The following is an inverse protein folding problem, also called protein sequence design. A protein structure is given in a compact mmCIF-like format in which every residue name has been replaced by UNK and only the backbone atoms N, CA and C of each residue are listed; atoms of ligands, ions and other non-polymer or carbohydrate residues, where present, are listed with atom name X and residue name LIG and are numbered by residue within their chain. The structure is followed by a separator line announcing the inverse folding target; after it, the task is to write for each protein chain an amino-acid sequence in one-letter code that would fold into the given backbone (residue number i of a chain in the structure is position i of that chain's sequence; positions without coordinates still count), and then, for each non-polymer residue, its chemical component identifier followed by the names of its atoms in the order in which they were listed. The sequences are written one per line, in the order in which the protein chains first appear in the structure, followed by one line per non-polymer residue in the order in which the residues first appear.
data_IF_303222584551
#
_entry.id   IF_303222584551
#
_cell.length_a   1.000
_cell.length_b   1.000
_cell.length_c   1.000
_cell.angle_alpha   90.00
_cell.angle_beta   90.00
_cell.angle_gamma   90.00
#
_symmetry.space_group_name_H-M   'P 1'
#
loop_
_entity.id
_entity.type
_entity.pdbx_description
1 polymer ?
#
# COMPACT_ATOMS: atom_id res chain seq x y z
N UNK A 1 -4.18 -83.88 36.65
CA UNK A 1 -3.40 -83.49 35.97
C UNK A 1 -3.75 -83.03 34.92
N UNK A 2 -4.42 -81.72 33.99
CA UNK A 2 -4.09 -80.47 34.43
C UNK A 2 -5.28 -79.42 33.69
N UNK A 3 -5.63 -78.24 34.31
CA UNK A 3 -6.32 -77.17 34.31
C UNK A 3 -5.43 -76.55 33.05
N UNK A 4 -6.06 -76.29 32.06
CA UNK A 4 -5.98 -75.44 30.92
C UNK A 4 -6.79 -73.64 31.21
N UNK A 5 -6.33 -72.75 31.90
CA UNK A 5 -6.73 -71.55 31.87
C UNK A 5 -6.80 -71.20 30.37
N UNK A 6 -8.26 -70.88 30.23
CA UNK A 6 -8.33 -69.51 29.19
C UNK A 6 -8.24 -68.27 29.02
N UNK A 7 -7.35 -67.49 29.30
CA UNK A 7 -7.29 -66.54 29.18
C UNK A 7 -7.64 -65.16 27.92
N UNK A 8 -9.21 -64.65 28.07
CA UNK A 8 -9.21 -63.82 27.22
C UNK A 8 -8.22 -62.28 27.73
N UNK A 9 -7.81 -62.22 26.13
CA UNK A 9 -7.28 -60.29 26.08
C UNK A 9 -7.90 -59.83 25.69
N UNK A 10 -9.22 -58.91 26.11
CA UNK A 10 -9.89 -58.01 25.65
C UNK A 10 -8.92 -56.93 25.08
N UNK A 11 -8.56 -56.84 23.99
CA UNK A 11 -7.50 -55.47 23.75
C UNK A 11 -8.78 -54.35 23.07
N UNK A 12 -8.98 -53.17 24.37
CA UNK A 12 -9.81 -52.08 24.12
C UNK A 12 -8.69 -51.23 23.26
N UNK A 13 -9.34 -50.71 21.76
CA UNK A 13 -8.61 -50.11 21.42
C UNK A 13 -8.98 -48.62 21.73
N UNK A 14 -8.92 -47.73 22.31
CA UNK A 14 -9.15 -46.21 22.86
C UNK A 14 -8.26 -45.02 21.56
N UNK A 15 -9.74 -44.85 20.52
CA UNK A 15 -8.97 -43.73 19.92
C UNK A 15 -9.18 -42.50 20.39
N UNK A 16 -7.91 -41.84 20.42
CA UNK A 16 -8.25 -40.61 21.00
C UNK A 16 -7.77 -39.68 19.60
N UNK A 17 -8.96 -38.93 19.60
CA UNK A 17 -8.81 -38.05 18.40
C UNK A 17 -8.02 -36.54 19.18
N UNK A 18 -7.49 -36.29 18.49
CA UNK A 18 -6.53 -35.34 18.77
C UNK A 18 -7.20 -33.92 18.24
N UNK A 19 -7.89 -33.06 18.43
CA UNK A 19 -8.43 -31.95 17.85
C UNK A 19 -7.58 -31.11 17.59
N UNK A 20 -6.28 -30.80 16.74
CA UNK A 20 -5.26 -29.77 16.09
C UNK A 20 -6.33 -28.71 16.42
N UNK A 21 -6.26 -27.98 17.74
CA UNK A 21 -6.28 -26.46 17.13
C UNK A 21 -5.63 -26.20 16.22
N UNK A 22 -5.83 -24.99 15.44
CA UNK A 22 -4.99 -24.31 14.70
C UNK A 22 -5.00 -23.18 15.34
N UNK A 23 -3.52 -22.89 15.80
CA UNK A 23 -3.30 -21.41 16.51
C UNK A 23 -2.66 -20.49 15.08
N UNK A 24 -4.35 -19.76 15.21
CA UNK A 24 -3.94 -18.54 14.20
C UNK A 24 -2.59 -17.47 14.42
N UNK A 25 -1.78 -17.95 14.51
CA UNK A 25 -0.81 -16.72 14.24
C UNK A 25 -1.41 -15.39 13.24
N UNK A 26 -1.14 -14.57 14.39
CA UNK A 26 -1.47 -12.85 13.95
C UNK A 26 -0.06 -12.64 13.98
N UNK A 27 0.51 -12.85 12.69
CA UNK A 27 1.73 -12.39 12.15
C UNK A 27 1.50 -11.02 12.43
N UNK A 28 2.15 -9.69 13.02
CA UNK A 28 2.40 -8.72 12.90
C UNK A 28 2.60 -8.71 11.76
N UNK A 29 2.35 -7.24 10.67
CA UNK A 29 2.66 -7.18 9.87
C UNK A 29 4.24 -6.41 9.87
N UNK A 30 4.82 -6.56 8.77
CA UNK A 30 6.55 -5.87 8.54
C UNK A 30 5.81 -4.41 8.89
N UNK A 31 6.93 -3.50 9.10
CA UNK A 31 7.20 -2.03 9.25
C UNK A 31 7.02 -1.90 7.65
N UNK A 32 6.68 -0.29 7.55
CA UNK A 32 6.73 0.09 6.37
C UNK A 32 8.46 0.42 5.88
N UNK A 33 8.30 0.32 4.84
CA UNK A 33 9.43 0.31 3.89
C UNK A 33 9.39 1.38 2.88
N UNK A 34 10.77 2.20 1.99
CA UNK A 34 10.54 2.90 1.11
C UNK A 34 9.31 2.29 -0.60
N UNK A 35 9.94 1.11 -0.54
CA UNK A 35 9.50 0.41 -1.85
C UNK A 35 7.58 0.66 -1.33
N UNK A 36 7.61 0.38 -0.54
CA UNK A 36 5.91 0.69 -0.02
C UNK A 36 5.12 1.78 -0.36
N UNK A 37 5.89 2.26 -0.83
CA UNK A 37 5.37 4.08 -1.81
C UNK A 37 5.68 3.63 -2.89
N UNK A 38 5.32 2.77 -3.71
CA UNK A 38 5.40 2.76 -5.27
C UNK A 38 4.21 1.73 -5.80
N UNK A 39 4.09 1.97 -6.65
CA UNK A 39 3.00 1.36 -7.67
C UNK A 39 3.64 0.34 -8.57
N UNK A 40 2.89 -1.14 -8.80
CA UNK A 40 3.08 -1.81 -9.77
C UNK A 40 1.71 -1.34 -11.09
N UNK A 41 2.30 -0.87 -12.27
CA UNK A 41 1.01 -0.52 -13.46
C UNK A 41 1.62 -1.17 -14.70
N UNK A 42 0.79 -1.79 -15.50
CA UNK A 42 1.33 -2.25 -16.95
C UNK A 42 2.76 -2.84 -16.77
N UNK A 43 2.85 -3.63 -15.51
CA UNK A 43 4.49 -4.90 -15.43
C UNK A 43 5.29 -3.66 -15.01
N UNK A 44 5.48 -2.18 -14.99
CA UNK A 44 6.38 -1.40 -14.82
C UNK A 44 5.84 -0.94 -13.09
N UNK A 45 6.65 -0.34 -12.84
CA UNK A 45 6.88 0.15 -11.18
C UNK A 45 7.05 1.90 -11.44
N UNK A 46 6.49 2.31 -10.77
CA UNK A 46 7.00 4.10 -10.03
C UNK A 46 6.76 4.29 -9.02
N UNK A 47 7.70 4.95 -8.31
CA UNK A 47 7.61 4.99 -7.04
C UNK A 47 7.83 6.51 -6.56
N UNK A 48 7.19 7.23 -5.70
CA UNK A 48 7.30 8.34 -4.68
C UNK A 48 9.24 8.78 -4.83
N UNK A 49 8.95 9.51 -5.10
CA UNK A 49 11.03 10.36 -5.70
C UNK A 49 11.52 9.76 -6.48
N UNK A 50 11.00 9.07 -7.40
CA UNK A 50 11.22 8.78 -8.66
C UNK A 50 11.61 9.68 -9.38
N UNK A 51 13.20 10.20 -10.35
CA UNK A 51 13.23 11.47 -11.44
C UNK A 51 11.80 11.39 -12.43
N UNK A 52 11.11 12.84 -12.34
CA UNK A 52 10.08 12.87 -13.47
C UNK A 52 10.90 13.06 -14.67
N UNK A 53 10.71 11.96 -15.98
CA UNK A 53 11.11 12.93 -17.40
C UNK A 53 9.55 11.58 -18.23
N UNK A 54 10.11 11.81 -19.65
CA UNK A 54 9.23 11.62 -20.44
C UNK A 54 9.24 10.22 -20.57
N UNK A 55 10.63 9.72 -19.80
CA UNK A 55 10.80 8.31 -20.00
C UNK A 55 9.31 7.01 -19.02
N UNK A 56 9.54 8.07 -18.35
CA UNK A 56 8.52 7.58 -16.98
C UNK A 56 7.06 8.05 -17.48
N UNK A 57 6.55 8.93 -18.03
CA UNK A 57 5.29 9.80 -18.16
C UNK A 57 4.84 8.58 -19.25
N UNK A 58 5.56 8.12 -20.13
CA UNK A 58 5.45 7.38 -21.54
C UNK A 58 4.91 5.81 -20.83
N UNK A 59 6.12 5.14 -19.99
CA UNK A 59 5.80 3.98 -18.87
C UNK A 59 4.72 4.13 -18.47
N UNK A 60 4.37 5.16 -17.65
CA UNK A 60 2.76 4.48 -17.17
C UNK A 60 1.68 5.17 -18.13
N UNK A 61 1.66 5.68 -19.55
CA UNK A 61 1.01 6.12 -20.40
C UNK A 61 0.15 7.06 -19.69
N UNK A 62 0.78 8.73 -18.98
CA UNK A 62 0.47 9.16 -18.96
C UNK A 62 0.83 10.43 -20.12
N UNK A 63 -0.24 11.73 -20.44
CA UNK A 63 0.25 12.89 -20.85
C UNK A 63 1.99 13.21 -20.21
N UNK A 64 2.70 13.50 -21.25
CA UNK A 64 4.17 14.16 -20.71
C UNK A 64 3.96 15.17 -20.46
N UNK A 65 2.93 16.01 -21.34
CA UNK A 65 2.85 17.60 -20.17
C UNK A 65 1.69 17.63 -19.61
N UNK A 66 2.16 18.03 -18.10
CA UNK A 66 1.22 17.86 -17.30
C UNK A 66 0.40 19.29 -17.46
N UNK A 67 -0.70 19.25 -16.61
CA UNK A 67 -1.50 20.12 -16.06
C UNK A 67 -0.80 20.76 -15.28
N UNK A 68 -0.32 22.34 -14.84
CA UNK A 68 0.02 22.95 -13.80
C UNK A 68 -1.05 23.10 -12.98
N UNK A 69 -0.63 22.71 -11.80
CA UNK A 69 -1.55 22.99 -10.44
C UNK A 69 -1.67 24.08 -9.36
N UNK A 70 -0.48 24.85 -9.56
CA UNK A 70 0.27 25.66 -8.83
C UNK A 70 1.34 25.49 -8.24
N UNK A 71 1.85 26.60 -7.52
CA UNK A 71 2.52 26.56 -6.23
C UNK A 71 2.46 26.20 -4.96
N UNK A 72 3.23 25.22 -4.63
CA UNK A 72 2.25 24.62 -2.91
C UNK A 72 3.29 24.83 -2.26
N UNK A 73 2.91 25.54 -1.43
CA UNK A 73 4.05 25.84 0.20
C UNK A 73 3.86 24.44 1.03
N UNK A 74 5.44 24.43 0.97
CA UNK A 74 6.06 23.03 1.77
C UNK A 74 7.35 23.28 2.76
N UNK A 75 7.30 23.25 4.23
CA UNK A 75 8.34 23.66 4.88
C UNK A 75 9.07 24.93 4.71
N UNK A 76 8.38 26.05 4.57
CA UNK A 76 7.97 27.41 3.99
C UNK A 76 9.17 27.84 3.05
N UNK A 77 8.89 26.61 1.59
CA UNK A 77 9.21 26.78 -0.01
C UNK A 77 8.25 26.30 -0.59
N UNK A 78 7.70 27.33 -1.55
CA UNK A 78 6.78 27.46 -2.99
C UNK A 78 7.32 26.10 -3.76
N UNK A 79 6.88 25.24 -4.02
CA UNK A 79 7.56 24.01 -5.37
C UNK A 79 6.48 24.06 -5.98
N UNK A 80 6.57 23.99 -7.72
CA UNK A 80 5.89 24.05 -8.46
C UNK A 80 5.12 22.43 -8.74
N UNK A 81 3.71 22.42 -8.90
CA UNK A 81 3.36 20.88 -8.97
C UNK A 81 2.64 20.36 -10.53
N UNK A 82 3.06 19.71 -11.04
CA UNK A 82 1.71 19.18 -12.46
C UNK A 82 1.52 18.31 -12.46
N UNK A 83 0.08 17.92 -12.40
CA UNK A 83 -0.76 17.12 -12.50
C UNK A 83 -0.81 15.91 -13.93
N UNK A 84 -0.24 15.11 -14.17
CA UNK A 84 -0.55 13.50 -15.04
C UNK A 84 -1.87 13.09 -15.17
N UNK A 85 -2.58 13.03 -15.93
CA UNK A 85 -3.91 12.27 -15.40
C UNK A 85 -4.10 11.14 -17.04
N UNK A 86 -4.92 9.87 -16.10
CA UNK A 86 -5.47 8.79 -16.87
C UNK A 86 -6.13 8.48 -16.35
N UNK A 87 -6.89 7.18 -16.61
CA UNK A 87 -8.45 6.70 -16.25
C UNK A 87 -8.04 5.92 -14.67
N UNK A 88 -6.92 5.58 -14.54
CA UNK A 88 -6.39 4.23 -14.07
C UNK A 88 -5.88 5.58 -12.19
N UNK A 89 -5.89 6.33 -12.64
CA UNK A 89 -4.40 7.09 -12.00
C UNK A 89 -4.27 8.59 -12.11
N UNK A 90 -3.86 9.36 -10.99
CA UNK A 90 -3.04 10.26 -10.77
C UNK A 90 -1.84 10.45 -10.70
N UNK A 91 -1.05 10.97 -11.27
CA UNK A 91 0.76 11.28 -10.82
C UNK A 91 1.07 12.59 -10.56
N UNK A 92 1.51 13.16 -10.01
CA UNK A 92 2.19 14.50 -9.68
C UNK A 92 3.53 14.77 -9.80
N UNK A 93 3.72 15.19 -10.70
CA UNK A 93 5.32 15.70 -10.70
C UNK A 93 5.63 17.38 -9.97
N UNK A 94 6.81 17.44 -9.04
CA UNK A 94 7.09 18.55 -8.77
C UNK A 94 8.87 18.05 -8.55
N UNK A 95 9.17 19.78 -8.38
CA UNK A 95 10.46 20.44 -8.13
C UNK A 95 10.36 19.81 -6.36
N UNK A 96 9.21 19.27 -5.76
CA UNK A 96 9.38 19.54 -4.23
C UNK A 96 10.83 18.91 -3.69
N UNK A 97 11.30 19.81 -2.34
CA UNK A 97 12.65 19.66 -1.91
C UNK A 97 13.41 19.75 -2.47
N UNK A 98 13.36 20.45 -3.56
CA UNK A 98 15.07 20.91 -4.46
C UNK A 98 15.79 21.60 -3.68
N UNK A 99 15.70 22.74 -3.09
CA UNK A 99 16.38 23.30 -1.86
C UNK A 99 17.07 23.08 -1.02
N UNK A 100 16.05 21.46 -0.29
CA UNK A 100 16.79 20.79 0.72
C UNK A 100 17.37 19.65 -0.24
N UNK A 101 17.99 19.49 -1.20
CA UNK A 101 18.81 18.52 -1.60
C UNK A 101 19.42 19.04 -2.81
N UNK A 102 20.42 17.96 -3.13
CA UNK A 102 21.78 18.59 -4.24
C UNK A 102 20.69 18.99 -5.58
N UNK A 103 19.47 18.86 -6.16
CA UNK A 103 19.12 18.99 -7.27
C UNK A 103 18.78 20.28 -7.80
N UNK A 104 18.76 20.52 -8.80
CA UNK A 104 18.43 21.99 -10.21
C UNK A 104 16.44 22.24 -9.19
N UNK A 105 15.92 23.60 -9.67
CA UNK A 105 14.68 23.85 -9.15
C UNK A 105 13.99 23.18 -10.40
N UNK A 106 14.30 22.81 -11.49
CA UNK A 106 14.41 22.13 -12.44
C UNK A 106 13.96 20.81 -12.57
N UNK A 107 14.61 20.03 -12.00
CA UNK A 107 14.04 18.57 -11.20
C UNK A 107 13.35 18.41 -10.71
N UNK A 108 12.40 17.39 -11.64
CA UNK A 108 11.00 16.54 -11.32
C UNK A 108 11.16 15.34 -10.66
N UNK A 109 10.68 15.49 -9.64
CA UNK A 109 10.08 13.96 -9.29
C UNK A 109 8.75 13.66 -9.56
N UNK A 110 8.28 12.52 -8.58
CA UNK A 110 7.06 11.59 -8.53
C UNK A 110 6.77 11.95 -7.33
N UNK A 111 6.33 13.46 -6.81
CA UNK A 111 5.41 13.89 -5.49
C UNK A 111 4.29 13.01 -5.29
N UNK A 112 3.36 13.01 -6.34
CA UNK A 112 1.76 12.03 -5.38
C UNK A 112 1.70 11.22 -6.82
N UNK A 113 1.04 10.43 -5.94
CA UNK A 113 0.51 8.90 -6.58
C UNK A 113 -0.74 9.02 -6.06
N UNK A 114 -2.09 8.88 -6.82
CA UNK A 114 -3.34 9.04 -6.80
C UNK A 114 -4.08 7.15 -7.41
N UNK A 115 -4.48 6.43 -6.79
CA UNK A 115 -5.07 5.54 -7.67
C UNK A 115 -6.60 5.20 -7.59
N UNK A 116 -7.73 5.34 -8.65
CA UNK A 116 -8.85 4.91 -8.86
C UNK A 116 -8.83 3.52 -9.23
N UNK A 117 -8.25 2.65 -9.80
CA UNK A 117 -8.29 1.55 -10.72
C UNK A 117 -7.91 -0.19 -9.76
N UNK A 118 -8.23 -0.95 -10.22
CA UNK A 118 -7.69 -2.13 -9.64
C UNK A 118 -6.63 -2.88 -10.67
N UNK A 119 -6.47 -1.95 -11.42
CA UNK A 119 -5.25 -2.30 -12.55
C UNK A 119 -3.97 -2.31 -11.71
N UNK A 120 -3.73 -0.87 -10.91
CA UNK A 120 -2.67 -0.56 -10.04
C UNK A 120 -2.75 -0.98 -8.63
N UNK A 121 -1.53 -1.73 -8.19
CA UNK A 121 -1.23 -2.30 -6.92
C UNK A 121 -0.37 -1.77 -6.07
N UNK A 122 -0.29 -1.76 -5.01
CA UNK A 122 0.38 -1.33 -3.94
C UNK A 122 1.29 -2.63 -3.90
N UNK A 123 3.03 -2.55 -3.42
CA UNK A 123 3.82 -4.18 -3.49
C UNK A 123 3.58 -4.85 -2.13
N UNK A 124 2.32 -4.39 -1.71
CA UNK A 124 1.83 -5.93 -0.68
C UNK A 124 0.29 -5.88 -1.53
N UNK A 125 0.43 -5.68 -2.46
CA UNK A 125 -1.04 -6.57 -3.15
C UNK A 125 -2.41 -5.66 -2.95
N UNK A 126 -2.58 -4.56 -2.11
CA UNK A 126 -3.61 -3.69 -2.09
C UNK A 126 -3.48 -2.81 -3.32
N UNK A 127 -4.96 -3.04 -3.66
CA UNK A 127 -5.33 -2.41 -4.66
C UNK A 127 -7.02 -1.51 -4.60
N UNK A 128 -7.47 -1.07 -5.38
CA UNK A 128 -8.81 -0.38 -5.07
C UNK A 128 -10.01 -1.63 -5.60
N UNK A 129 -10.98 -1.65 -4.40
CA UNK A 129 -11.28 -2.85 -4.32
C UNK A 129 -10.91 -4.06 -3.41
N UNK A 130 -9.82 -3.50 -2.76
CA UNK A 130 -9.18 -4.57 -1.57
C UNK A 130 -9.88 -4.02 -0.40
N UNK A 131 -10.46 -5.43 0.06
CA UNK A 131 -11.21 -5.35 1.51
C UNK A 131 -9.97 -4.44 2.68
N UNK A 132 -10.77 -4.17 3.52
CA UNK A 132 -10.06 -3.66 5.46
C UNK A 132 -9.59 -5.06 5.59
N UNK A 133 -9.82 -6.03 5.83
CA UNK A 133 -9.27 -7.20 5.85
C UNK A 133 -7.80 -7.55 5.42
N UNK A 134 -8.06 -7.27 4.11
CA UNK A 134 -7.05 -7.51 3.25
C UNK A 134 -6.07 -6.67 3.72
N UNK A 135 -6.56 -5.38 3.31
CA UNK A 135 -5.21 -4.08 3.85
C UNK A 135 -4.49 -4.41 5.77
N UNK A 136 -5.51 -4.42 6.88
CA UNK A 136 -5.16 -4.68 7.65
C UNK A 136 -3.99 -5.86 7.83
N UNK A 137 -4.04 -7.19 6.92
CA UNK A 137 -3.63 -8.26 7.05
C UNK A 137 -1.67 -8.01 6.70
N UNK A 138 -1.85 -7.30 5.33
CA UNK A 138 -0.47 -6.27 4.36
C UNK A 138 -0.17 -5.30 5.23
N UNK A 139 -0.51 -4.48 5.73
CA UNK A 139 -0.04 -3.10 6.54
C UNK A 139 -0.38 -3.08 8.28
N UNK A 140 -1.48 -3.84 8.62
CA UNK A 140 -1.78 -3.45 9.44
C UNK A 140 -2.79 -2.80 9.82
N UNK A 141 -3.04 -2.18 11.53
CA UNK A 141 -4.47 -1.65 11.49
C UNK A 141 -4.18 0.28 11.25
N UNK A 142 -2.89 0.45 10.51
CA UNK A 142 -3.03 2.25 10.14
C UNK A 142 -3.02 3.19 11.39
N UNK A 143 -3.47 4.15 10.85
CA UNK A 143 -3.69 5.41 11.67
C UNK A 143 -5.08 5.37 11.07
N UNK A 144 -6.16 5.51 11.33
CA UNK A 144 -7.61 5.53 11.43
C UNK A 144 -8.34 7.12 11.58
N UNK A 145 -8.54 7.80 10.40
CA UNK A 145 -9.25 9.40 9.97
C UNK A 145 -10.67 8.99 9.76
N UNK A 146 -11.44 10.25 9.94
CA UNK A 146 -13.20 9.91 9.66
C UNK A 146 -13.28 11.55 9.64
N UNK A 147 -12.84 12.18 8.16
CA UNK A 147 -12.99 13.80 8.36
C UNK A 147 -14.61 13.63 7.29
N UNK A 148 -15.54 14.52 7.81
CA UNK A 148 -16.25 14.84 6.87
C UNK A 148 -17.23 13.52 6.12
N UNK A 149 -17.54 12.53 6.69
CA UNK A 149 -18.09 11.17 6.20
C UNK A 149 -17.05 10.31 5.04
N UNK A 150 -15.68 10.94 5.26
CA UNK A 150 -14.19 10.14 4.50
C UNK A 150 -13.96 9.59 5.53
N UNK A 151 -13.73 7.88 5.40
CA UNK A 151 -13.32 7.09 5.98
C UNK A 151 -11.27 6.85 5.23
N UNK A 152 -10.42 7.24 6.43
CA UNK A 152 -9.13 6.82 5.98
C UNK A 152 -8.47 5.94 7.01
N UNK A 153 -7.72 5.30 6.30
CA UNK A 153 -6.59 4.85 6.91
C UNK A 153 -5.01 4.80 6.24
N UNK A 154 -4.23 5.39 7.40
CA UNK A 154 -2.75 6.00 6.87
C UNK A 154 -1.77 5.18 7.66
N UNK A 155 -0.57 5.16 6.68
CA UNK A 155 0.33 4.99 7.55
C UNK A 155 1.60 6.01 6.75
N UNK A 156 2.68 6.06 7.62
CA UNK A 156 3.76 7.37 7.86
C UNK A 156 5.03 6.44 7.85
N UNK A 157 5.98 6.76 6.84
CA UNK A 157 7.14 6.48 6.82
C UNK A 157 8.15 8.29 6.62
N UNK A 158 8.62 8.57 7.95
CA UNK A 158 9.18 9.84 7.66
C UNK A 158 8.54 10.99 6.92
N UNK A 159 8.49 11.74 6.20
CA UNK A 159 7.98 12.71 5.55
C UNK A 159 6.95 12.10 4.30
N UNK A 160 6.91 10.51 4.17
CA UNK A 160 5.78 9.80 3.15
C UNK A 160 4.57 9.52 4.01
N UNK A 161 3.83 9.68 3.07
CA UNK A 161 2.33 9.08 3.48
C UNK A 161 1.39 8.26 2.70
N UNK A 162 1.08 6.80 3.57
CA UNK A 162 0.49 5.99 2.53
C UNK A 162 -0.85 6.10 2.86
N UNK A 163 -2.14 6.28 1.78
CA UNK A 163 -3.31 6.48 2.43
C UNK A 163 -4.55 5.55 1.99
N UNK A 164 -5.36 4.94 2.29
CA UNK A 164 -6.39 4.69 2.04
C UNK A 164 -7.52 4.94 2.38
N UNK A 165 -8.25 5.30 0.88
CA UNK A 165 -9.57 5.63 1.56
C UNK A 165 -10.93 4.43 1.38
N UNK A 166 -11.23 4.53 2.27
CA UNK A 166 -12.03 3.38 2.41
C UNK A 166 -13.55 3.37 2.74
N UNK A 167 -14.63 2.68 1.92
CA UNK A 167 -16.10 3.19 1.80
C UNK A 167 -16.54 1.59 1.80
N UNK A 168 -17.55 1.22 2.49
CA UNK A 168 -18.38 0.15 2.64
C UNK A 168 -17.41 -1.45 2.67
N UNK A 169 -16.32 -1.02 3.76
CA UNK A 169 -15.38 -1.76 4.21
C UNK A 169 -14.64 -2.38 2.85
N UNK A 170 -14.65 -1.57 1.85
CA UNK A 170 -13.71 -1.57 0.79
C UNK A 170 -12.30 -0.06 0.79
N UNK A 171 -11.47 -0.69 0.13
CA UNK A 171 -10.54 0.46 -0.52
C UNK A 171 -11.05 1.15 -1.86
N UNK A 172 -11.24 2.27 -1.83
CA UNK A 172 -11.82 3.25 -3.05
C UNK A 172 -10.90 4.01 -4.17
N UNK A 173 -9.60 4.61 -3.08
CA UNK A 173 -8.84 5.03 -3.10
C UNK A 173 -7.76 4.91 -2.79
N UNK A 174 -6.80 4.84 -3.17
CA UNK A 174 -4.91 4.58 -3.00
C UNK A 174 -4.39 6.51 -3.23
N UNK A 175 -3.61 6.93 -2.24
CA UNK A 175 -2.63 8.07 -2.05
C UNK A 175 -1.56 7.72 -1.73
N UNK A 176 -0.25 7.74 -2.29
CA UNK A 176 0.95 8.14 -1.84
C UNK A 176 1.39 9.77 -2.18
N UNK A 177 1.75 10.67 -0.93
CA UNK A 177 2.13 11.97 -1.19
C UNK A 177 3.11 12.03 -0.23
N UNK A 178 3.74 13.26 0.10
CA UNK A 178 5.00 13.76 1.13
C UNK A 178 3.49 14.76 1.77
N UNK A 179 3.86 14.45 3.22
CA UNK A 179 3.26 15.19 4.38
C UNK A 179 3.74 16.62 5.05
N UNK A 180 3.09 17.14 4.70
CA UNK A 180 3.60 18.89 4.95
C UNK A 180 3.14 18.96 6.63
#
# INVERSE_FOLDING_TARGET
MRKFIRAYFCFSFIVSFLYSSEVVAHTVPPALRELDFSIAINKKSIALGDRWDNDVAHEIEVPTEGQFVGEIPFDGVNYKFYQHHQAELDVFSSNLLWDKTERNVNDYIVSQITIYSEECSTPRGIHVGSTIEELNKAYGAGQSENDSGEQWVSYELGIKLLSFKIKDNMVVKISMNYAN
#
